data_IF_047941418032
#
_entry.id   IF_047941418032
#
_cell.length_a   1.000
_cell.length_b   1.000
_cell.length_c   1.000
_cell.angle_alpha   90.00
_cell.angle_beta   90.00
_cell.angle_gamma   90.00
#
_symmetry.space_group_name_H-M   'P 1'
#
loop_
_entity.id
_entity.type
_entity.pdbx_description
1 polymer ?
#
# COMPACT_ATOMS: atom_id res chain seq x y z
N UNK A 1 -4.64 -15.40 3.67
CA UNK A 1 -5.61 -14.47 4.35
C UNK A 1 -5.32 -14.29 5.59
N UNK A 2 -4.49 -13.33 6.19
CA UNK A 2 -3.85 -13.34 7.39
C UNK A 2 -4.31 -11.84 8.18
N UNK A 3 -4.95 -12.22 8.88
CA UNK A 3 -6.08 -11.16 10.09
C UNK A 3 -5.27 -11.11 11.31
N UNK A 4 -4.03 -10.86 11.33
CA UNK A 4 -2.83 -10.48 12.61
C UNK A 4 -1.87 -10.21 11.85
N UNK A 5 -1.42 -9.51 10.47
CA UNK A 5 -0.52 -8.53 10.57
C UNK A 5 -0.39 -6.97 11.31
N UNK A 6 0.71 -7.05 12.07
CA UNK A 6 0.92 -6.10 13.21
C UNK A 6 1.87 -4.79 12.77
N UNK A 7 1.63 -4.02 13.66
CA UNK A 7 2.52 -2.90 12.88
C UNK A 7 4.16 -3.53 12.53
N UNK A 8 4.36 -4.23 14.48
CA UNK A 8 5.77 -4.76 14.21
C UNK A 8 6.08 -5.73 13.09
N UNK A 9 5.29 -6.53 12.27
CA UNK A 9 5.39 -7.50 11.38
C UNK A 9 5.91 -6.59 9.94
N UNK A 10 4.90 -5.29 9.80
CA UNK A 10 4.86 -4.57 9.22
C UNK A 10 6.24 -3.61 8.53
N UNK A 11 6.45 -3.53 9.90
CA UNK A 11 7.56 -2.34 10.37
C UNK A 11 9.02 -3.70 10.08
N UNK A 12 8.88 -4.70 10.52
CA UNK A 12 9.76 -5.76 10.69
C UNK A 12 10.38 -5.61 8.97
N UNK A 13 9.35 -6.28 8.24
CA UNK A 13 9.69 -6.90 6.53
C UNK A 13 10.24 -5.53 6.00
N UNK A 14 9.32 -4.47 6.20
CA UNK A 14 9.70 -2.89 5.67
C UNK A 14 11.52 -2.90 5.63
N UNK A 15 11.70 -3.13 6.87
CA UNK A 15 13.54 -2.56 7.43
C UNK A 15 14.09 -3.86 6.63
N UNK A 16 13.88 -5.41 6.75
CA UNK A 16 14.75 -6.11 5.91
C UNK A 16 14.42 -6.20 4.93
N UNK A 17 13.85 -6.15 3.84
CA UNK A 17 13.10 -6.21 2.42
C UNK A 17 13.64 -5.17 2.00
N UNK A 18 14.30 -4.56 1.52
CA UNK A 18 14.19 -2.75 0.91
C UNK A 18 14.32 -2.87 -0.45
N UNK A 19 14.49 -4.57 -0.79
CA UNK A 19 13.62 -4.99 -2.46
C UNK A 19 13.07 -5.47 -2.82
N UNK A 20 11.75 -4.85 -1.93
CA UNK A 20 10.63 -5.18 -2.23
C UNK A 20 9.74 -4.56 -3.19
N UNK A 21 9.51 -5.30 -4.30
CA UNK A 21 9.20 -4.22 -5.16
C UNK A 21 7.70 -4.18 -5.75
N UNK A 22 6.43 -5.53 -4.87
CA UNK A 22 5.58 -5.84 -5.00
C UNK A 22 5.07 -6.61 -3.60
N UNK A 23 4.15 -5.68 -2.90
CA UNK A 23 3.57 -5.99 -1.76
C UNK A 23 1.95 -6.13 -1.41
N UNK A 24 1.67 -7.02 -1.06
CA UNK A 24 0.19 -7.37 -1.08
C UNK A 24 -0.34 -7.55 0.54
N UNK A 25 -0.89 -6.15 0.76
CA UNK A 25 -1.27 -5.61 2.41
C UNK A 25 -2.82 -5.52 2.33
N UNK A 26 -3.47 -6.11 0.95
CA UNK A 26 -5.06 -6.04 1.15
C UNK A 26 -5.68 -6.41 2.44
N UNK A 27 -6.82 -6.63 3.10
CA UNK A 27 -7.40 -7.12 4.50
C UNK A 27 -6.96 -6.83 5.69
N UNK A 28 -5.33 -5.90 5.43
CA UNK A 28 -4.11 -5.94 6.85
C UNK A 28 -5.12 -4.65 7.82
N UNK A 29 -6.10 -4.93 7.97
CA UNK A 29 -7.07 -4.19 9.03
C UNK A 29 -6.14 -3.85 10.36
N UNK A 30 -5.31 -4.54 11.00
CA UNK A 30 -4.54 -4.01 11.87
C UNK A 30 -3.76 -3.02 12.14
N UNK A 31 -3.48 -2.73 10.72
CA UNK A 31 -1.98 -2.32 10.05
C UNK A 31 -2.02 -0.42 10.23
N UNK A 32 -1.88 0.23 11.46
CA UNK A 32 -2.25 1.91 11.49
C UNK A 32 -0.89 2.60 11.40
N UNK A 33 -0.98 3.63 11.60
CA UNK A 33 -0.02 4.49 10.88
C UNK A 33 1.30 4.24 10.86
N UNK A 34 1.53 3.65 11.91
CA UNK A 34 3.18 3.43 12.29
C UNK A 34 3.38 3.07 11.20
N UNK A 35 2.69 1.14 11.04
CA UNK A 35 2.82 0.59 9.87
C UNK A 35 3.36 1.41 8.49
N UNK A 36 2.33 1.57 7.86
CA UNK A 36 2.50 2.66 6.80
C UNK A 36 3.01 3.56 6.40
N UNK A 37 3.50 4.20 7.69
CA UNK A 37 5.05 4.96 7.86
C UNK A 37 6.02 4.04 7.52
N UNK A 38 6.24 3.27 8.26
CA UNK A 38 7.39 2.08 7.85
C UNK A 38 7.27 1.93 6.58
N UNK A 39 6.25 1.55 5.47
CA UNK A 39 6.22 1.16 4.36
C UNK A 39 7.00 2.47 3.09
N UNK A 40 6.37 3.12 3.79
CA UNK A 40 6.67 4.82 3.04
C UNK A 40 8.50 5.08 3.07
N UNK A 41 8.75 4.52 4.40
CA UNK A 41 10.28 5.05 4.81
C UNK A 41 11.16 4.03 4.39
N UNK A 42 11.24 2.69 4.41
CA UNK A 42 12.09 2.00 4.20
C UNK A 42 11.18 1.18 2.57
N UNK A 43 10.26 1.28 2.53
CA UNK A 43 10.36 0.19 1.16
C UNK A 43 10.28 1.27 -0.14
N UNK A 44 11.42 1.61 -0.68
CA UNK A 44 11.85 2.48 -1.80
C UNK A 44 11.58 1.97 -2.50
N UNK A 45 11.71 0.67 -3.26
CA UNK A 45 12.33 0.13 -4.50
C UNK A 45 10.66 -0.61 -4.51
N UNK A 46 9.59 0.19 -3.82
CA UNK A 46 8.26 -0.67 -3.98
C UNK A 46 7.53 0.16 -5.20
N UNK A 47 7.28 -0.63 -6.21
CA UNK A 47 6.56 -0.40 -7.58
C UNK A 47 4.79 -0.06 -7.61
N UNK A 48 4.59 -2.20 -7.05
CA UNK A 48 3.18 -2.03 -6.67
C UNK A 48 2.84 -2.18 -5.45
N UNK A 49 1.47 -1.62 -5.02
CA UNK A 49 0.90 -1.68 -3.28
C UNK A 49 -0.44 -2.08 -3.16
N UNK A 50 -0.97 -3.34 -2.64
CA UNK A 50 -2.41 -3.39 -2.72
C UNK A 50 -2.53 -3.20 -0.79
N UNK A 51 -3.55 -2.37 -1.17
CA UNK A 51 -3.96 -2.14 0.50
C UNK A 51 -6.04 -2.08 0.39
N UNK A 52 -6.34 -2.71 -0.58
CA UNK A 52 -7.28 -2.74 -0.38
C UNK A 52 -8.77 -3.79 0.93
N UNK A 53 -9.79 -2.86 1.32
CA UNK A 53 -10.20 -3.19 2.53
C UNK A 53 -9.09 -3.04 3.29
N UNK A 54 -8.46 -1.91 3.26
CA UNK A 54 -7.44 -1.92 4.61
C UNK A 54 -8.33 -1.10 5.50
N UNK A 55 -9.20 -1.26 6.25
CA UNK A 55 -9.83 -0.59 7.69
C UNK A 55 -9.46 0.28 8.18
N UNK A 56 -8.38 0.61 8.59
CA UNK A 56 -7.08 1.62 9.70
C UNK A 56 -6.14 2.39 8.73
N UNK A 57 -6.17 2.01 7.25
CA UNK A 57 -5.73 2.93 6.38
C UNK A 57 -6.77 4.81 6.29
N UNK A 58 -5.92 5.34 6.87
CA UNK A 58 -6.43 6.66 6.73
C UNK A 58 -5.79 7.91 5.86
N UNK A 59 -6.30 8.87 5.57
CA UNK A 59 -5.90 9.78 4.84
C UNK A 59 -4.11 10.27 5.58
N UNK A 60 -3.70 10.07 6.58
CA UNK A 60 -2.65 9.95 6.72
C UNK A 60 -1.67 8.96 6.50
N UNK A 61 -2.14 7.38 6.50
CA UNK A 61 -1.50 6.40 6.51
C UNK A 61 -1.03 6.61 4.69
N UNK A 62 -2.01 7.28 3.64
CA UNK A 62 -1.93 7.52 2.49
C UNK A 62 -0.87 8.31 2.09
N UNK A 63 -0.93 9.68 2.93
CA UNK A 63 -0.21 10.85 2.64
C UNK A 63 1.17 9.89 2.74
N UNK A 64 1.94 8.95 4.36
CA UNK A 64 3.06 8.05 4.04
C UNK A 64 3.69 7.73 2.86
N UNK A 65 2.63 6.99 2.31
CA UNK A 65 2.97 6.29 1.01
C UNK A 65 3.23 7.41 -0.14
N UNK A 66 2.31 7.80 0.04
CA UNK A 66 2.46 9.20 -1.20
C UNK A 66 4.09 9.75 -1.25
N UNK A 67 4.26 10.44 -0.01
CA UNK A 67 5.64 10.94 0.28
C UNK A 67 6.65 10.42 0.36
N UNK A 68 6.64 8.90 0.96
CA UNK A 68 7.76 7.96 1.12
C UNK A 68 8.12 7.03 0.05
N UNK A 69 7.14 6.53 -0.60
CA UNK A 69 7.13 5.10 -1.89
C UNK A 69 7.67 5.84 -3.04
N UNK A 70 8.57 6.37 -3.66
CA UNK A 70 9.53 7.23 -4.28
C UNK A 70 9.05 5.91 -5.73
N UNK A 71 9.57 4.82 -5.58
CA UNK A 71 9.28 3.72 -7.30
C UNK A 71 7.43 3.51 -7.34
N UNK A 72 6.90 3.66 -6.82
CA UNK A 72 5.06 3.47 -6.70
C UNK A 72 4.82 3.73 -7.74
N UNK A 73 3.98 2.78 -8.76
CA UNK A 73 3.46 3.02 -9.91
C UNK A 73 2.49 2.10 -9.73
N UNK A 74 1.73 1.69 -9.17
CA UNK A 74 0.28 1.16 -9.12
C UNK A 74 0.24 0.91 -7.59
N UNK A 75 -0.77 1.38 -7.47
CA UNK A 75 -1.55 1.46 -5.88
C UNK A 75 -3.24 0.68 -5.88
N UNK A 76 -2.95 -0.28 -5.56
CA UNK A 76 -4.45 -0.75 -5.97
C UNK A 76 -5.66 -0.75 -4.22
N UNK A 77 -5.68 0.09 -4.58
CA UNK A 77 -7.08 0.74 -2.99
C UNK A 77 -8.78 0.81 -3.88
N UNK A 78 -9.77 0.24 -2.82
CA UNK A 78 -10.62 0.19 -2.84
C UNK A 78 -11.12 -0.32 -1.53
N UNK A 79 -12.73 0.14 -0.81
CA UNK A 79 -12.91 -0.49 0.58
C UNK A 79 -12.22 0.11 1.62
N UNK A 80 -11.36 1.31 1.21
CA UNK A 80 -10.75 1.95 2.05
C UNK A 80 -11.60 3.12 2.87
N UNK A 81 -12.37 2.50 4.22
CA UNK A 81 -13.61 3.56 4.73
C UNK A 81 -13.15 4.95 4.68
N UNK A 82 -11.78 4.95 5.51
CA UNK A 82 -11.07 6.11 6.40
C UNK A 82 -10.15 6.50 5.47
N UNK A 83 -10.11 6.76 3.77
CA UNK A 83 -9.50 7.18 3.02
C UNK A 83 -11.20 8.60 2.76
N UNK A 84 -10.43 9.31 2.85
CA UNK A 84 -11.73 10.61 1.99
C UNK A 84 -10.98 10.56 0.51
N UNK A 85 -12.27 11.10 -0.27
CA UNK A 85 -12.00 11.34 -1.92
C UNK A 85 -11.40 12.51 -1.97
N UNK A 86 -11.19 13.65 -0.75
CA UNK A 86 -10.44 14.79 -0.91
C UNK A 86 -8.24 14.22 -0.71
N UNK A 87 -8.66 13.26 -0.25
CA UNK A 87 -6.82 12.73 0.12
C UNK A 87 -6.93 12.03 -0.80
N UNK A 88 -7.44 11.31 -1.49
CA UNK A 88 -7.43 10.35 -2.77
C UNK A 88 -6.68 11.84 -4.39
N UNK A 89 -7.64 12.27 -4.33
CA UNK A 89 -7.47 13.55 -4.97
C UNK A 89 -6.28 14.17 -4.93
N UNK A 90 -5.50 14.47 -3.66
CA UNK A 90 -4.95 15.15 -3.38
C UNK A 90 -3.59 14.17 -3.68
N UNK A 91 -3.95 12.70 -3.21
CA UNK A 91 -2.78 11.73 -3.74
C UNK A 91 -2.02 12.22 -5.41
N UNK A 92 -3.63 11.77 -6.26
CA UNK A 92 -3.13 11.57 -7.63
C UNK A 92 -2.59 13.37 -8.26
N UNK A 93 -2.82 14.38 -7.62
CA UNK A 93 -2.42 15.40 -7.92
C UNK A 93 -1.09 15.37 -7.86
N UNK A 94 -0.46 14.60 -6.52
CA UNK A 94 0.56 15.13 -6.20
C UNK A 94 1.94 13.61 -7.00
N UNK A 95 1.11 12.53 -6.93
CA UNK A 95 1.30 11.14 -7.72
C UNK A 95 0.77 10.89 -9.08
N UNK A 96 0.67 12.02 -9.72
CA UNK A 96 0.35 11.40 -11.20
C UNK A 96 1.20 10.49 -11.64
N UNK A 97 2.50 9.74 -11.46
CA UNK A 97 3.00 8.97 -11.94
C UNK A 97 2.40 7.54 -11.21
N UNK A 98 1.60 7.57 -10.40
CA UNK A 98 0.90 6.31 -9.76
C UNK A 98 -0.28 6.41 -10.12
N UNK A 99 -0.36 4.94 -11.28
CA UNK A 99 -1.73 4.01 -11.36
C UNK A 99 -2.73 4.06 -10.20
N UNK A 100 -3.24 4.74 -9.48
CA UNK A 100 -5.05 3.80 -8.86
C UNK A 100 -5.58 2.83 -9.72
N UNK A 101 -6.01 1.88 -8.84
CA UNK A 101 -6.99 0.80 -9.26
C UNK A 101 -8.07 0.38 -8.16
N UNK A 102 -9.02 0.20 -8.65
CA UNK A 102 -10.05 -0.39 -7.86
C UNK A 102 -10.49 -1.92 -8.06
N UNK A 103 -9.67 -2.38 -8.64
CA UNK A 103 -9.61 -3.88 -8.75
C UNK A 103 -9.07 -4.59 -7.25
N UNK A 104 -9.89 -5.50 -6.73
CA UNK A 104 -9.82 -6.16 -5.80
C UNK A 104 -8.77 -7.35 -5.92
N UNK A 105 -7.33 -6.88 -6.01
CA UNK A 105 -6.35 -7.95 -6.11
C UNK A 105 -5.99 -8.66 -4.85
N UNK A 106 -6.86 -9.57 -4.41
CA UNK A 106 -6.27 -10.44 -2.81
C UNK A 106 -5.19 -10.76 -2.98
N UNK A 107 -5.18 -11.83 -4.14
CA UNK A 107 -3.33 -12.62 -4.21
C UNK A 107 -2.51 -12.06 -5.40
N UNK A 108 -1.12 -12.18 -5.29
CA UNK A 108 -0.77 -11.44 -6.46
C UNK A 108 -0.33 -13.32 -7.25
N UNK A 109 -0.66 -13.23 -8.24
CA UNK A 109 -0.38 -14.08 -8.95
C UNK A 109 0.84 -14.24 -10.16
N UNK A 110 1.20 -15.53 -9.90
CA UNK A 110 2.36 -15.65 -10.71
C UNK A 110 2.34 -15.34 -11.95
N UNK A 111 3.12 -14.29 -12.67
CA UNK A 111 2.99 -14.11 -13.72
C UNK A 111 3.24 -14.86 -14.94
N UNK A 112 2.01 -15.10 -15.67
CA UNK A 112 1.88 -16.01 -16.75
C UNK A 112 1.92 -15.10 -17.73
N UNK A 113 2.99 -15.12 -18.66
CA UNK A 113 3.08 -14.18 -19.72
C UNK A 113 2.06 -14.83 -21.23
N UNK A 114 1.54 -15.75 -20.93
CA UNK A 114 0.60 -16.46 -22.09
C UNK A 114 -1.18 -16.62 -21.81
N UNK A 115 -1.82 -15.67 -21.37
CA UNK A 115 -2.82 -15.58 -20.96
C UNK A 115 -3.40 -14.10 -21.35
#
# INVERSE_FOLDING_TARGET
>A
MCRSVSDASIIAIAKGCTLLEEWNLALCHEVSISGWQAVGLYCQNLKRLHVNRCLNLTDNGLRALRDGCRSLSILYLNGCARVAPLALELFKFHRGDVCIKEEEVMCIKPYSPFR
#
